data_IF_436032201241
#
_entry.id   IF_436032201241
#
_cell.length_a   1.000
_cell.length_b   1.000
_cell.length_c   1.000
_cell.angle_alpha   90.00
_cell.angle_beta   90.00
_cell.angle_gamma   90.00
#
_symmetry.space_group_name_H-M   'P 1'
#
loop_
_entity.id
_entity.type
_entity.pdbx_description
1 polymer ?
#
# COMPACT_ATOMS: atom_id res chain seq x y z
N UNK A 1 -29.50 31.42 -46.12
CA UNK A 1 -28.70 30.89 -45.20
C UNK A 1 -28.82 29.22 -45.36
N UNK A 2 -27.95 28.24 -45.64
CA UNK A 2 -28.53 27.03 -45.77
C UNK A 2 -28.84 26.33 -44.47
N UNK A 3 -29.62 26.19 -43.99
CA UNK A 3 -30.21 25.80 -42.74
C UNK A 3 -30.11 24.14 -42.75
N UNK A 4 -30.08 23.65 -43.75
CA UNK A 4 -30.40 22.40 -43.78
C UNK A 4 -28.74 21.81 -43.85
N UNK A 5 -27.29 22.71 -43.80
CA UNK A 5 -26.39 21.91 -43.68
C UNK A 5 -25.41 22.72 -42.36
N UNK A 6 -26.71 23.72 -41.44
CA UNK A 6 -26.26 24.10 -40.15
C UNK A 6 -26.78 23.34 -39.25
N UNK A 7 -27.90 22.42 -39.55
CA UNK A 7 -28.31 21.48 -38.72
C UNK A 7 -27.33 20.42 -37.76
N UNK A 8 -26.97 19.51 -39.18
CA UNK A 8 -25.79 18.31 -38.89
C UNK A 8 -24.53 19.07 -38.20
N UNK A 9 -24.03 20.25 -38.26
CA UNK A 9 -23.16 20.92 -37.56
C UNK A 9 -22.98 20.87 -36.50
N UNK A 10 -24.47 21.60 -36.13
CA UNK A 10 -24.65 21.77 -34.75
C UNK A 10 -25.17 20.60 -34.05
N UNK A 11 -25.19 19.05 -34.22
CA UNK A 11 -25.23 18.21 -33.93
C UNK A 11 -24.01 17.33 -33.46
N UNK A 12 -23.19 17.42 -34.77
CA UNK A 12 -21.80 17.29 -34.66
C UNK A 12 -21.33 17.37 -33.86
N UNK A 13 -21.40 18.84 -33.53
CA UNK A 13 -20.74 19.57 -32.71
C UNK A 13 -21.25 19.60 -30.84
N UNK A 14 -22.31 19.15 -30.66
CA UNK A 14 -23.00 19.10 -29.46
C UNK A 14 -22.71 17.68 -28.94
N UNK A 15 -22.56 16.55 -29.79
CA UNK A 15 -22.13 14.99 -29.76
C UNK A 15 -20.56 14.76 -29.47
N UNK A 16 -19.90 15.66 -30.15
CA UNK A 16 -18.39 15.96 -29.95
C UNK A 16 -18.36 16.64 -28.61
N UNK A 17 -19.22 17.70 -28.19
CA UNK A 17 -18.82 18.47 -26.77
C UNK A 17 -19.11 17.44 -25.59
N UNK A 18 -20.22 16.63 -26.00
CA UNK A 18 -20.81 16.14 -24.63
C UNK A 18 -19.83 14.19 -24.65
N UNK A 19 -19.20 13.87 -25.88
CA UNK A 19 -18.63 12.94 -25.83
C UNK A 19 -17.30 13.51 -25.06
N UNK A 20 -16.85 14.01 -25.20
CA UNK A 20 -15.40 15.09 -24.80
C UNK A 20 -15.82 15.27 -23.24
N UNK A 21 -17.04 15.43 -23.08
CA UNK A 21 -17.61 16.24 -21.46
C UNK A 21 -17.46 14.88 -20.71
N UNK A 22 -18.03 13.59 -20.94
CA UNK A 22 -18.04 12.66 -20.46
C UNK A 22 -16.48 11.67 -20.52
N UNK A 23 -15.92 11.41 -21.43
CA UNK A 23 -14.29 10.84 -21.66
C UNK A 23 -13.95 11.58 -20.55
N UNK A 24 -14.03 13.23 -20.33
CA UNK A 24 -13.07 13.85 -19.15
C UNK A 24 -13.51 13.45 -17.68
N UNK A 25 -14.44 13.52 -17.65
CA UNK A 25 -15.33 13.34 -16.43
C UNK A 25 -14.97 11.84 -15.77
N UNK A 26 -14.74 10.54 -16.75
CA UNK A 26 -14.02 9.10 -16.37
C UNK A 26 -12.87 9.02 -16.54
N UNK A 27 -12.01 10.30 -17.12
CA UNK A 27 -10.44 9.92 -17.14
C UNK A 27 -10.17 10.45 -15.00
N UNK A 28 -10.81 11.63 -15.41
CA UNK A 28 -10.66 12.28 -13.86
C UNK A 28 -10.93 11.60 -12.48
N UNK A 29 -12.27 10.80 -12.69
CA UNK A 29 -12.52 9.81 -11.73
C UNK A 29 -11.40 8.44 -11.49
N UNK A 30 -11.06 8.12 -12.73
CA UNK A 30 -10.10 7.07 -12.75
C UNK A 30 -8.60 7.85 -12.19
N UNK A 31 -8.03 8.56 -12.99
CA UNK A 31 -6.95 8.77 -11.79
C UNK A 31 -6.91 9.60 -10.98
N UNK A 32 -8.07 10.22 -10.00
CA UNK A 32 -8.14 10.34 -8.49
C UNK A 32 -8.14 8.92 -8.15
N UNK A 33 -8.79 8.05 -8.31
CA UNK A 33 -9.00 6.55 -7.70
C UNK A 33 -7.62 5.60 -7.81
N UNK A 34 -6.71 6.26 -9.18
CA UNK A 34 -5.23 5.40 -9.31
C UNK A 34 -4.38 6.02 -8.41
N UNK A 35 -4.56 6.93 -7.99
CA UNK A 35 -3.42 8.11 -7.35
C UNK A 35 -3.61 7.59 -5.90
N UNK A 36 -5.10 7.42 -5.00
CA UNK A 36 -5.36 7.10 -4.14
C UNK A 36 -4.84 5.73 -3.78
N UNK A 37 -4.82 4.78 -4.49
CA UNK A 37 -4.53 3.29 -4.61
C UNK A 37 -2.93 3.24 -5.01
N UNK A 38 -2.16 4.04 -5.40
CA UNK A 38 -0.89 4.43 -5.54
C UNK A 38 -0.33 4.64 -4.15
N UNK A 39 -0.59 5.99 -3.60
CA UNK A 39 -0.46 6.58 -2.08
C UNK A 39 -0.83 5.49 -1.32
N UNK A 40 -1.91 4.70 -0.91
CA UNK A 40 -1.70 3.79 -0.35
C UNK A 40 -1.01 2.83 0.01
N UNK A 41 -0.63 2.04 -1.45
CA UNK A 41 0.83 1.12 -1.63
C UNK A 41 1.70 1.51 -0.86
N UNK A 42 2.37 2.62 -1.26
CA UNK A 42 3.54 2.80 -1.13
C UNK A 42 3.69 3.49 0.37
N UNK A 43 2.81 3.49 0.94
CA UNK A 43 2.90 3.53 2.56
C UNK A 43 2.80 2.36 2.84
N UNK A 44 2.29 1.41 2.34
CA UNK A 44 2.04 -0.17 3.19
C UNK A 44 3.43 -1.01 2.81
N UNK A 45 4.52 -0.41 1.95
CA UNK A 45 5.61 -1.25 1.04
C UNK A 45 6.74 -0.68 2.18
N UNK A 46 6.54 0.77 2.44
CA UNK A 46 7.04 1.31 3.50
C UNK A 46 7.25 0.63 4.74
N UNK A 47 5.46 0.62 5.26
CA UNK A 47 5.49 -0.08 6.30
C UNK A 47 6.31 -1.78 6.76
N UNK A 48 5.36 -2.45 5.55
CA UNK A 48 6.28 -3.34 5.49
C UNK A 48 7.64 -4.12 5.86
N UNK A 49 8.19 -2.99 4.79
CA UNK A 49 9.89 -3.11 4.90
C UNK A 49 10.79 -1.82 6.25
N UNK A 50 9.94 -1.39 7.16
CA UNK A 50 10.74 -1.09 8.25
C UNK A 50 10.40 -2.47 9.48
N UNK A 51 9.22 -2.97 9.66
CA UNK A 51 8.34 -3.53 10.12
C UNK A 51 9.75 -5.15 9.50
N UNK A 52 9.70 -5.95 8.63
CA UNK A 52 10.89 -6.07 8.28
C UNK A 52 12.13 -6.18 8.92
N UNK A 53 12.22 -4.96 8.64
CA UNK A 53 13.75 -4.54 9.39
C UNK A 53 13.70 -4.41 10.43
N UNK A 54 13.02 -4.30 11.22
CA UNK A 54 12.89 -4.69 12.74
C UNK A 54 12.68 -5.87 13.63
N UNK A 55 12.04 -6.88 12.72
CA UNK A 55 11.78 -8.00 13.07
C UNK A 55 13.52 -8.69 13.62
N UNK A 56 13.14 -9.87 14.34
CA UNK A 56 14.66 -10.68 14.74
C UNK A 56 15.57 -9.45 15.01
N UNK A 57 15.29 -8.60 15.26
CA UNK A 57 16.17 -7.68 16.24
C UNK A 57 16.03 -8.02 17.84
N UNK A 58 17.40 -7.99 18.46
CA UNK A 58 16.60 -7.84 19.78
C UNK A 58 16.56 -6.20 20.74
N UNK A 59 17.73 -5.40 19.49
CA UNK A 59 17.55 -4.14 20.10
C UNK A 59 16.30 -3.21 19.85
N UNK A 60 15.98 -2.94 21.25
CA UNK A 60 14.18 -2.16 21.26
C UNK A 60 14.72 -0.71 20.71
N UNK A 61 16.70 -0.32 20.11
CA UNK A 61 16.80 1.10 19.61
C UNK A 61 16.11 1.29 18.59
N UNK A 62 14.91 0.73 18.16
CA UNK A 62 14.50 1.28 16.73
C UNK A 62 13.22 1.27 17.04
N UNK A 63 12.38 1.70 18.21
CA UNK A 63 10.93 1.75 18.47
C UNK A 63 10.03 2.27 17.09
N UNK A 64 11.08 3.11 16.53
CA UNK A 64 10.47 4.07 15.60
C UNK A 64 10.26 3.23 14.28
N UNK A 65 10.93 2.35 14.06
CA UNK A 65 10.35 1.10 13.27
C UNK A 65 9.38 -0.11 13.35
N UNK A 66 8.90 0.07 14.77
CA UNK A 66 7.90 -0.16 14.90
C UNK A 66 6.54 0.42 14.97
N UNK A 67 6.85 1.67 15.62
CA UNK A 67 5.36 2.39 15.91
C UNK A 67 4.71 3.15 14.72
N UNK A 68 5.66 3.55 13.65
CA UNK A 68 5.55 4.33 12.32
C UNK A 68 4.59 3.65 12.02
N UNK A 69 5.17 2.22 10.93
CA UNK A 69 4.70 1.49 10.69
C UNK A 69 3.19 0.86 10.97
N UNK A 70 3.17 0.38 12.17
CA UNK A 70 2.01 0.42 13.05
C UNK A 70 0.86 1.36 12.74
N UNK A 71 0.86 2.74 12.97
CA UNK A 71 -0.14 3.97 13.09
C UNK A 71 0.12 3.71 11.15
N UNK A 72 0.90 3.59 10.27
CA UNK A 72 0.22 3.78 8.93
C UNK A 72 -0.39 2.92 8.73
N UNK A 73 -0.17 1.53 8.76
CA UNK A 73 -0.88 0.22 8.73
C UNK A 73 -2.36 0.12 9.08
N UNK A 74 -2.75 1.23 10.07
CA UNK A 74 -4.08 1.55 11.40
C UNK A 74 -4.78 2.43 10.24
N UNK A 75 -3.75 3.25 9.42
CA UNK A 75 -4.82 4.32 8.80
C UNK A 75 -4.76 3.56 6.91
N UNK A 76 -4.16 3.08 6.50
CA UNK A 76 -4.04 2.73 5.30
C UNK A 76 -4.38 1.48 4.54
N UNK A 77 -4.56 0.34 5.92
CA UNK A 77 -4.20 -0.68 5.50
C UNK A 77 -5.98 -1.71 5.82
N UNK A 78 -6.13 -2.39 5.62
CA UNK A 78 -7.51 -3.34 5.56
C UNK A 78 -7.48 -3.67 6.87
N UNK A 79 -8.89 -4.03 6.85
CA UNK A 79 -9.39 -4.41 8.14
C UNK A 79 -8.90 -5.15 8.48
N UNK A 80 -8.26 -6.57 7.86
CA UNK A 80 -7.58 -7.19 8.17
C UNK A 80 -6.26 -7.12 8.78
N UNK A 81 -5.68 -6.34 8.03
CA UNK A 81 -4.26 -5.58 8.54
C UNK A 81 -4.08 -5.00 9.94
N UNK A 82 -5.52 -3.79 10.12
CA UNK A 82 -5.66 -3.26 11.20
C UNK A 82 -5.63 -4.53 12.21
N UNK A 83 -6.46 -4.60 12.11
CA UNK A 83 -6.80 -5.80 13.40
C UNK A 83 -5.24 -6.55 13.71
N UNK A 84 -4.78 -7.26 12.82
CA UNK A 84 -3.71 -7.86 13.33
C UNK A 84 -2.16 -6.58 14.04
N UNK A 85 -2.43 -5.66 13.41
CA UNK A 85 -1.83 -4.64 13.75
C UNK A 85 -2.02 -3.85 15.34
N UNK A 86 -3.52 -3.77 15.56
CA UNK A 86 -3.87 -3.74 17.10
C UNK A 86 -3.16 -4.95 18.13
N UNK A 87 -3.42 -6.27 17.36
CA UNK A 87 -2.89 -7.49 18.65
C UNK A 87 -2.10 -7.28 18.96
N UNK A 88 -1.00 -6.88 17.33
CA UNK A 88 0.36 -6.79 17.49
C UNK A 88 1.29 -5.72 18.67
N UNK A 89 0.42 -4.51 18.59
CA UNK A 89 0.56 -3.33 19.48
C UNK A 89 -0.04 -3.86 20.90
N UNK A 90 -1.15 -4.72 20.89
CA UNK A 90 -1.55 -5.19 22.36
C UNK A 90 -0.58 -5.94 22.80
N UNK A 91 -0.42 -7.26 22.02
CA UNK A 91 0.75 -8.09 22.44
C UNK A 91 2.67 -7.47 22.69
N UNK A 92 2.74 -6.09 22.01
CA UNK A 92 4.50 -5.65 22.21
C UNK A 92 4.05 -5.23 24.19
N UNK A 93 3.31 -4.61 24.20
CA UNK A 93 2.98 -4.00 25.35
C UNK A 93 2.64 -4.26 26.36
N UNK A 94 2.03 -5.74 26.56
CA UNK A 94 1.57 -6.94 27.43
C UNK A 94 2.49 -8.23 27.87
N UNK A 95 3.29 -8.56 26.66
CA UNK A 95 3.85 -9.79 26.66
C UNK A 95 5.42 -9.41 26.30
N UNK A 96 6.04 -8.27 25.90
CA UNK A 96 7.18 -7.78 25.11
C UNK A 96 7.13 -8.77 24.10
N UNK A 97 6.09 -9.49 23.39
CA UNK A 97 6.51 -10.55 21.92
C UNK A 97 6.24 -9.62 21.30
N UNK A 98 6.69 -9.65 20.29
CA UNK A 98 7.00 -9.31 19.10
C UNK A 98 7.07 -10.14 17.84
N UNK A 99 6.07 -11.00 17.81
CA UNK A 99 5.54 -11.83 16.53
C UNK A 99 5.61 -11.09 15.61
N UNK A 100 6.00 -10.84 14.71
CA UNK A 100 5.93 -9.86 13.91
C UNK A 100 4.86 -10.68 11.77
N UNK A 101 5.24 -12.42 12.25
CA UNK A 101 5.51 -12.96 11.04
C UNK A 101 3.89 -12.47 10.75
N UNK A 102 3.11 -13.06 11.38
CA UNK A 102 0.88 -13.06 11.03
C UNK A 102 0.97 -11.58 9.94
N UNK A 103 1.43 -10.70 10.43
CA UNK A 103 1.11 -9.02 9.92
C UNK A 103 1.75 -8.73 8.83
N UNK A 104 3.44 -9.76 8.74
CA UNK A 104 4.49 -9.33 7.40
C UNK A 104 3.69 -10.02 5.94
N UNK A 105 3.32 -11.49 6.84
CA UNK A 105 2.45 -12.51 5.65
C UNK A 105 1.29 -11.46 4.99
N UNK A 106 0.44 -11.56 6.13
CA UNK A 106 -0.72 -10.16 5.93
C UNK A 106 -0.22 -9.32 4.01
N UNK A 107 0.26 -8.33 5.02
CA UNK A 107 1.05 -7.71 4.17
C UNK A 107 1.55 -7.82 2.91
N UNK A 108 2.66 -8.68 2.92
CA UNK A 108 3.07 -9.22 1.72
C UNK A 108 2.09 -9.54 0.91
N UNK A 109 0.88 -10.69 1.51
CA UNK A 109 0.17 -11.42 0.10
C UNK A 109 -0.90 -10.47 -0.68
N UNK A 110 -1.31 -9.31 0.42
CA UNK A 110 -1.84 -7.99 -0.18
C UNK A 110 -1.33 -6.77 -1.23
N UNK A 111 -0.30 -6.94 -0.99
CA UNK A 111 0.65 -6.33 -1.98
C UNK A 111 0.91 -6.86 -2.94
N UNK A 112 1.34 -7.94 -2.64
CA UNK A 112 1.38 -8.94 -4.01
C UNK A 112 0.33 -8.74 -5.13
N UNK A 113 -0.96 -8.95 -4.46
CA UNK A 113 -2.05 -8.86 -5.08
C UNK A 113 -2.54 -7.74 -5.54
N UNK A 114 -2.22 -6.46 -4.65
CA UNK A 114 -2.47 -4.95 -5.31
C UNK A 114 -1.71 -4.78 -6.52
N UNK A 115 -0.06 -5.07 -6.73
CA UNK A 115 1.07 -4.93 -7.64
C UNK A 115 0.25 -6.23 -8.84
N UNK A 116 -0.46 -6.80 -8.32
CA UNK A 116 -0.55 -8.25 -9.95
C UNK A 116 0.67 -8.91 -9.96
N UNK A 117 0.80 -9.37 -9.27
CA UNK A 117 2.18 -10.27 -9.08
C UNK A 117 1.80 -11.77 -8.94
N UNK A 118 2.18 -12.73 -9.43
CA UNK A 118 1.97 -14.47 -8.71
C UNK A 118 2.19 -14.61 -7.41
N UNK A 119 0.99 -15.10 -6.59
CA UNK A 119 0.91 -15.61 -5.61
C UNK A 119 1.78 -16.59 -5.05
N UNK A 120 2.44 -16.18 -3.89
CA UNK A 120 3.67 -16.86 -3.15
C UNK A 120 3.44 -17.55 -2.29
N UNK A 121 3.54 -19.04 -2.46
CA UNK A 121 3.13 -19.99 -0.97
C UNK A 121 4.20 -19.88 -0.18
N UNK A 122 5.33 -19.46 -0.77
CA UNK A 122 6.74 -19.80 0.51
C UNK A 122 6.56 -19.22 1.59
N UNK A 123 6.78 -19.24 3.03
CA UNK A 123 7.10 -18.33 3.95
C UNK A 123 7.73 -17.44 3.66
N UNK A 124 7.83 -16.33 4.70
CA UNK A 124 8.86 -15.38 4.52
C UNK A 124 9.91 -15.31 5.26
N UNK A 125 10.99 -15.11 3.88
CA UNK A 125 12.60 -16.16 5.26
C UNK A 125 12.87 -14.36 5.30
N UNK A 126 13.30 -13.95 6.42
CA UNK A 126 13.88 -12.41 6.43
C UNK A 126 15.86 -12.84 6.38
N UNK A 127 16.40 -12.20 5.31
CA UNK A 127 17.63 -12.82 5.45
C UNK A 127 18.51 -11.77 6.53
N UNK A 128 19.27 -11.86 7.08
CA UNK A 128 20.07 -11.33 8.33
C UNK A 128 21.77 -11.42 7.79
N UNK A 129 22.85 -10.19 7.35
CA UNK A 129 24.06 -10.64 7.66
C UNK A 129 24.32 -10.00 8.77
N UNK A 130 24.81 -11.27 9.49
CA UNK A 130 25.69 -11.24 11.09
C UNK A 130 27.21 -10.06 10.88
N UNK A 131 27.18 -8.85 10.99
CA UNK A 131 28.30 -8.36 10.60
C UNK A 131 29.58 -8.76 11.68
N UNK A 132 29.98 -9.82 11.77
CA UNK A 132 30.76 -10.48 13.25
C UNK A 132 32.38 -10.01 13.06
N UNK A 133 33.05 -8.84 12.50
CA UNK A 133 34.29 -8.33 11.73
C UNK A 133 34.69 -7.32 12.81
N UNK A 134 33.84 -6.88 13.64
CA UNK A 134 34.72 -5.30 14.35
C UNK A 134 35.24 -5.83 15.57
N UNK A 135 35.02 -7.13 16.05
CA UNK A 135 35.68 -7.37 17.42
C UNK A 135 37.13 -7.96 17.27
N UNK A 136 37.71 -7.59 15.92
CA UNK A 136 39.32 -7.63 15.85
C UNK A 136 39.99 -6.93 15.58
N UNK A 137 39.95 -5.57 16.31
CA UNK A 137 41.15 -4.62 16.08
C UNK A 137 41.20 -4.14 17.92
#
# INVERSE_FOLDING_TARGET
MNLKLLFPLLITSVVTMLGWFILHWFAKRRDIANKQKELRINYLIEAWRKLEYAANRNEFDKIECLEKPIADIQLFGTKKQISLAIELATAIVENQDSNLTGLLEELRGNLRKELNLEKVSTPIKIFRVNNSKESMK
#
